data_IF_703382398681
#
_entry.id   IF_703382398681
#
_cell.length_a   1.000
_cell.length_b   1.000
_cell.length_c   1.000
_cell.angle_alpha   90.00
_cell.angle_beta   90.00
_cell.angle_gamma   90.00
#
_symmetry.space_group_name_H-M   'P 1'
#
loop_
_entity.id
_entity.type
_entity.pdbx_description
1 polymer ?
#
# COMPACT_ATOMS: atom_id res chain seq x y z
N UNK A 1 18.34 14.90 -30.88
CA UNK A 1 18.29 14.89 -29.30
C UNK A 1 18.12 16.54 -29.06
N UNK A 2 17.22 17.02 -28.77
CA UNK A 2 17.02 18.76 -28.24
C UNK A 2 17.75 18.41 -27.05
N UNK A 3 18.99 19.01 -26.57
CA UNK A 3 19.54 19.24 -25.42
C UNK A 3 18.67 20.09 -24.56
N UNK A 4 17.83 19.78 -24.01
CA UNK A 4 16.32 20.84 -23.22
C UNK A 4 18.22 21.70 -22.09
N UNK A 5 17.65 22.93 -22.83
CA UNK A 5 19.11 23.58 -22.44
C UNK A 5 18.35 24.83 -21.27
N UNK A 6 19.22 24.30 -20.16
CA UNK A 6 18.87 25.04 -18.87
C UNK A 6 18.72 26.19 -18.76
N UNK A 7 17.25 26.70 -18.36
CA UNK A 7 16.83 27.94 -18.02
C UNK A 7 17.06 28.65 -16.79
N UNK A 8 18.78 29.40 -16.54
CA UNK A 8 18.66 30.46 -15.74
C UNK A 8 18.26 31.83 -15.95
N UNK A 9 18.06 32.19 -13.95
CA UNK A 9 17.78 33.16 -13.97
C UNK A 9 18.98 34.13 -13.34
N UNK A 10 19.31 35.50 -13.66
CA UNK A 10 20.95 35.81 -13.61
C UNK A 10 20.06 37.26 -13.31
N UNK A 11 20.57 37.31 -11.96
CA UNK A 11 20.10 38.60 -10.97
C UNK A 11 21.35 39.38 -10.35
N UNK A 12 21.56 40.78 -10.97
CA UNK A 12 21.93 42.10 -10.35
C UNK A 12 21.66 43.41 -10.23
N UNK A 13 21.60 44.16 -10.13
CA UNK A 13 21.22 45.47 -10.06
C UNK A 13 22.12 46.51 -11.29
N UNK A 14 23.17 46.01 -11.47
CA UNK A 14 23.98 46.76 -12.67
C UNK A 14 23.77 46.13 -14.02
N UNK A 15 22.97 46.77 -15.18
CA UNK A 15 22.53 46.12 -16.02
C UNK A 15 23.60 45.66 -17.05
N UNK A 16 25.08 46.31 -17.17
CA UNK A 16 25.99 45.95 -18.13
C UNK A 16 26.61 44.66 -17.76
N UNK A 17 26.36 44.19 -15.82
CA UNK A 17 26.96 42.69 -15.68
C UNK A 17 25.85 42.06 -16.25
N UNK A 18 24.70 41.71 -16.04
CA UNK A 18 23.51 41.21 -16.19
C UNK A 18 23.63 40.75 -17.85
N UNK A 19 23.65 42.42 -18.73
CA UNK A 19 23.74 41.65 -20.19
C UNK A 19 25.14 41.15 -20.46
N UNK A 20 26.23 41.23 -19.72
CA UNK A 20 27.58 40.39 -20.25
C UNK A 20 27.70 38.84 -19.46
N UNK A 21 27.01 38.57 -18.55
CA UNK A 21 26.51 37.80 -18.10
C UNK A 21 25.71 36.60 -18.91
N UNK A 22 24.44 37.30 -19.46
CA UNK A 22 23.32 36.62 -20.40
C UNK A 22 24.00 36.10 -21.69
N UNK A 23 24.65 37.19 -22.07
CA UNK A 23 25.18 36.72 -23.28
C UNK A 23 26.36 35.53 -23.52
N UNK A 24 27.20 35.51 -22.55
CA UNK A 24 27.75 34.44 -22.13
C UNK A 24 27.80 32.93 -22.10
N UNK A 25 26.37 32.90 -21.07
CA UNK A 25 26.18 31.77 -20.72
C UNK A 25 24.83 31.29 -21.87
N UNK A 26 24.08 32.51 -22.68
CA UNK A 26 23.66 31.97 -23.66
C UNK A 26 24.61 31.63 -25.27
N UNK A 27 25.21 32.16 -25.11
CA UNK A 27 26.51 31.04 -25.76
C UNK A 27 27.18 30.06 -25.30
N UNK A 28 27.02 29.69 -24.28
CA UNK A 28 26.99 28.32 -23.75
C UNK A 28 26.02 27.49 -24.08
N UNK A 29 24.97 27.88 -24.06
CA UNK A 29 23.90 26.55 -24.80
C UNK A 29 22.76 27.09 -23.27
N UNK A 30 22.70 27.79 -22.86
CA UNK A 30 22.05 27.90 -21.47
C UNK A 30 20.93 29.65 -22.10
N UNK A 31 19.29 28.62 -21.60
CA UNK A 31 18.14 30.03 -21.69
C UNK A 31 18.50 30.64 -20.38
N UNK A 32 18.67 32.45 -20.81
CA UNK A 32 18.74 33.19 -19.75
C UNK A 32 17.57 34.17 -19.41
N UNK A 33 17.20 34.69 -18.21
CA UNK A 33 16.34 35.58 -17.67
C UNK A 33 16.82 36.41 -17.10
N UNK A 34 16.36 37.71 -17.17
CA UNK A 34 17.29 38.74 -16.94
C UNK A 34 16.09 39.44 -15.49
N UNK A 35 17.03 39.69 -14.52
CA UNK A 35 16.33 40.82 -13.21
C UNK A 35 16.92 41.75 -13.15
N UNK A 36 16.73 42.65 -12.17
CA UNK A 36 17.90 44.27 -12.51
C UNK A 36 17.38 44.40 -10.92
N UNK A 37 17.17 43.53 -9.99
CA UNK A 37 16.85 43.46 -8.69
C UNK A 37 16.35 42.60 -7.91
N UNK A 38 16.47 42.29 -6.57
CA UNK A 38 15.75 41.48 -5.92
C UNK A 38 14.19 41.51 -6.08
N UNK A 39 13.30 42.63 -5.74
CA UNK A 39 11.84 42.15 -6.50
C UNK A 39 11.83 42.00 -7.65
N UNK A 40 12.15 42.14 -8.72
CA UNK A 40 11.93 41.64 -9.57
C UNK A 40 12.24 39.77 -10.18
N UNK A 41 13.53 39.42 -9.15
CA UNK A 41 13.64 38.43 -9.34
C UNK A 41 12.54 37.37 -8.47
N UNK A 42 12.22 38.16 -7.72
CA UNK A 42 11.15 37.55 -6.76
C UNK A 42 9.65 36.95 -7.82
N UNK A 43 9.46 38.33 -8.06
CA UNK A 43 8.58 38.14 -9.30
C UNK A 43 8.16 37.16 -10.41
N UNK A 44 9.83 37.10 -11.01
CA UNK A 44 9.53 36.38 -12.28
C UNK A 44 10.43 34.79 -11.78
N UNK A 45 10.25 34.59 -10.32
CA UNK A 45 10.23 33.41 -9.73
C UNK A 45 9.15 32.72 -9.37
N UNK A 46 7.99 33.85 -8.68
CA UNK A 46 6.90 32.96 -8.46
C UNK A 46 5.55 32.68 -10.15
N UNK A 47 6.23 33.34 -11.53
CA UNK A 47 5.69 33.35 -12.20
C UNK A 47 6.14 31.80 -13.03
N UNK A 48 7.53 31.68 -13.50
CA UNK A 48 8.31 31.32 -14.15
C UNK A 48 8.80 29.91 -13.79
N UNK A 49 9.29 28.97 -13.74
CA UNK A 49 10.00 27.81 -13.26
C UNK A 49 11.58 28.18 -13.73
N UNK A 50 12.86 27.87 -13.28
CA UNK A 50 14.66 28.24 -13.50
C UNK A 50 15.01 26.88 -13.05
N UNK A 51 16.04 26.54 -13.64
CA UNK A 51 17.00 25.34 -13.16
C UNK A 51 18.29 25.78 -12.58
N UNK A 52 18.18 27.24 -12.39
CA UNK A 52 19.51 27.58 -11.22
C UNK A 52 19.34 29.58 -11.82
N UNK A 53 19.55 30.18 -10.05
CA UNK A 53 19.94 30.86 -9.96
C UNK A 53 20.92 31.72 -9.80
N UNK A 54 21.49 32.63 -10.45
CA UNK A 54 22.94 33.35 -10.17
C UNK A 54 22.58 34.46 -9.50
N UNK A 55 22.59 34.84 -8.50
CA UNK A 55 22.29 36.15 -7.26
C UNK A 55 23.49 37.09 -7.06
N UNK A 56 23.45 38.11 -7.20
CA UNK A 56 24.35 39.29 -6.86
C UNK A 56 23.55 39.10 -4.95
N UNK A 57 24.65 39.40 -4.26
CA UNK A 57 24.30 39.49 -2.95
C UNK A 57 24.09 41.32 -2.94
N UNK A 58 24.92 42.35 -3.38
CA UNK A 58 24.48 43.48 -2.94
C UNK A 58 23.48 44.37 -3.78
N UNK A 59 22.46 44.22 -3.67
CA UNK A 59 21.35 44.89 -4.43
C UNK A 59 20.74 45.76 -4.06
N UNK A 60 20.48 46.97 -4.00
CA UNK A 60 19.03 48.13 -3.58
C UNK A 60 17.69 47.58 -3.28
N UNK A 61 17.02 48.08 -2.29
CA UNK A 61 16.14 47.75 -1.92
C UNK A 61 15.73 46.18 -0.85
N UNK A 62 16.17 44.98 -1.54
CA UNK A 62 16.21 43.78 -1.63
C UNK A 62 17.24 43.33 -1.39
N UNK A 63 18.36 42.92 -0.91
CA UNK A 63 19.75 42.21 -0.86
C UNK A 63 19.20 40.75 -1.42
N UNK A 64 20.28 40.20 -1.76
CA UNK A 64 20.25 38.93 -2.57
C UNK A 64 20.16 38.04 -1.56
N UNK A 65 20.82 38.20 -0.37
CA UNK A 65 20.61 37.33 1.07
C UNK A 65 19.28 36.98 1.44
N UNK A 66 17.96 38.06 1.73
CA UNK A 66 16.81 38.08 1.73
C UNK A 66 16.11 37.51 0.63
N UNK A 67 16.77 37.70 -0.98
CA UNK A 67 16.21 36.77 -1.88
C UNK A 67 16.29 35.12 -1.81
N UNK A 68 17.36 35.12 -1.27
CA UNK A 68 17.71 33.55 -0.87
C UNK A 68 16.46 33.06 0.34
N UNK A 69 16.36 34.04 0.95
CA UNK A 69 16.09 33.56 2.28
C UNK A 69 14.23 33.17 2.11
N UNK A 70 13.56 33.86 1.15
CA UNK A 70 12.53 33.98 0.42
C UNK A 70 12.11 32.49 -0.29
N UNK A 71 13.56 32.84 -1.36
CA UNK A 71 13.37 31.07 -2.34
C UNK A 71 13.63 29.96 -1.36
N UNK A 72 14.36 29.92 -0.21
CA UNK A 72 14.52 29.20 0.63
C UNK A 72 13.28 28.57 1.34
N UNK A 73 12.29 29.41 1.33
CA UNK A 73 10.46 29.03 2.60
C UNK A 73 9.97 28.61 1.46
N UNK A 74 10.44 28.43 0.13
CA UNK A 74 9.24 27.52 -0.45
C UNK A 74 9.74 26.43 -1.57
N UNK A 75 11.33 26.39 -1.37
CA UNK A 75 12.18 25.93 -2.64
C UNK A 75 13.38 25.23 -2.13
N UNK A 76 13.41 24.11 -1.67
CA UNK A 76 15.00 23.43 -1.14
C UNK A 76 16.34 23.57 -2.25
N UNK A 77 17.18 23.71 -1.61
CA UNK A 77 18.66 23.59 -2.68
C UNK A 77 18.99 22.65 -3.52
N UNK A 78 17.67 21.68 -3.73
CA UNK A 78 18.32 20.56 -4.68
C UNK A 78 16.91 20.99 -5.66
N UNK A 79 15.80 21.59 -5.42
CA UNK A 79 14.77 22.16 -6.23
C UNK A 79 15.83 23.31 -7.37
N UNK A 80 15.42 24.42 -6.76
CA UNK A 80 16.35 25.50 -7.19
C UNK A 80 17.82 26.03 -6.90
N UNK A 81 18.65 25.70 -7.32
CA UNK A 81 20.31 26.13 -6.73
C UNK A 81 20.19 27.49 -7.21
N UNK A 82 20.97 28.02 -6.13
CA UNK A 82 21.28 29.74 -5.94
C UNK A 82 22.91 29.33 -5.79
N UNK A 83 23.67 30.30 -7.24
CA UNK A 83 24.78 30.58 -6.93
C UNK A 83 24.95 31.93 -6.46
N UNK A 84 25.77 32.66 -5.62
CA UNK A 84 25.76 33.72 -5.02
C UNK A 84 26.97 34.43 -5.54
N UNK A 85 26.67 35.68 -6.14
CA UNK A 85 28.01 36.26 -6.72
C UNK A 85 28.40 37.50 -5.31
N UNK A 86 29.44 37.67 -4.95
CA UNK A 86 29.69 38.16 -3.52
C UNK A 86 30.88 38.99 -4.28
N UNK A 87 31.45 40.12 -3.44
CA UNK A 87 32.49 40.92 -3.58
C UNK A 87 34.19 39.90 -2.76
N UNK A 88 35.09 39.86 -3.48
CA UNK A 88 35.81 39.54 -2.94
C UNK A 88 36.77 39.45 -1.24
N UNK A 89 36.49 40.47 -0.92
CA UNK A 89 36.84 41.11 0.58
C UNK A 89 35.94 40.81 1.58
N UNK A 90 34.43 39.78 1.09
CA UNK A 90 33.86 39.97 1.89
C UNK A 90 33.55 38.45 2.59
N UNK A 91 34.10 37.88 3.08
CA UNK A 91 34.09 36.61 3.60
C UNK A 91 32.88 36.31 5.00
N UNK A 92 32.49 37.38 5.13
CA UNK A 92 31.07 37.00 6.31
C UNK A 92 30.07 36.92 5.50
N UNK A 93 29.81 37.95 4.54
CA UNK A 93 28.74 37.54 3.35
C UNK A 93 28.64 36.24 2.81
N UNK A 94 29.95 35.19 2.39
CA UNK A 94 29.56 34.46 1.65
C UNK A 94 29.46 33.08 3.05
N UNK A 95 30.18 33.32 3.97
CA UNK A 95 29.55 32.21 5.20
C UNK A 95 28.30 31.97 5.01
N UNK A 96 27.52 33.14 5.62
CA UNK A 96 26.16 33.67 5.63
C UNK A 96 24.87 33.52 4.94
N UNK A 97 25.96 33.62 3.30
CA UNK A 97 24.75 32.89 2.27
C UNK A 97 24.80 31.63 2.10
N UNK A 98 26.23 30.49 3.01
CA UNK A 98 26.10 29.37 2.68
C UNK A 98 25.28 28.89 3.80
N UNK A 99 25.28 29.38 4.55
CA UNK A 99 24.36 29.05 6.20
C UNK A 99 23.14 29.38 5.91
N UNK A 100 22.25 29.89 5.06
CA UNK A 100 21.04 30.48 4.52
C UNK A 100 20.87 29.63 3.14
N UNK A 101 21.73 28.19 3.03
CA UNK A 101 21.27 27.45 2.10
C UNK A 101 21.35 28.02 0.57
N UNK A 102 22.06 28.69 -0.04
CA UNK A 102 22.97 28.95 -1.18
C UNK A 102 23.93 27.74 -1.86
N UNK A 103 23.97 27.23 -2.69
CA UNK A 103 24.38 26.16 -3.55
C UNK A 103 25.70 25.95 -3.76
N UNK A 104 26.41 27.40 -3.94
CA UNK A 104 27.92 27.58 -4.55
C UNK A 104 27.62 29.46 -4.25
N UNK A 105 29.25 29.63 -4.10
CA UNK A 105 29.67 31.22 -4.34
C UNK A 105 30.27 31.63 -6.07
N UNK A 106 30.25 32.70 -6.28
CA UNK A 106 31.69 33.27 -6.72
C UNK A 106 31.60 34.79 -6.41
N UNK A 107 33.26 35.00 -6.77
CA UNK A 107 33.72 36.31 -6.34
C UNK A 107 33.70 37.41 -6.97
N UNK A 108 33.48 38.59 -7.20
CA UNK A 108 33.38 39.71 -8.16
C UNK A 108 34.73 40.30 -8.74
N UNK A 109 34.88 40.45 -9.66
CA UNK A 109 34.99 40.25 -10.62
C UNK A 109 34.74 38.90 -10.95
N UNK A 110 34.17 38.53 -11.69
CA UNK A 110 33.12 36.99 -11.96
C UNK A 110 34.15 36.39 -13.14
N UNK A 111 35.12 35.58 -12.96
CA UNK A 111 35.59 34.48 -13.16
C UNK A 111 34.45 33.75 -14.18
N UNK A 112 34.25 33.67 -15.83
CA UNK A 112 33.23 33.30 -16.75
C UNK A 112 33.30 31.60 -16.63
N UNK A 113 34.97 30.82 -16.79
CA UNK A 113 35.24 29.44 -16.80
C UNK A 113 34.17 28.99 -15.26
N UNK A 114 34.87 29.74 -14.57
CA UNK A 114 34.66 29.67 -12.62
C UNK A 114 32.99 29.06 -12.70
N UNK A 115 32.37 30.36 -12.88
CA UNK A 115 31.16 30.11 -13.02
C UNK A 115 30.33 29.42 -14.08
N UNK A 116 30.81 28.76 -15.40
CA UNK A 116 30.32 28.21 -15.61
C UNK A 116 30.77 26.51 -15.36
N UNK A 117 31.56 26.59 -14.78
CA UNK A 117 31.84 25.07 -14.11
C UNK A 117 31.31 24.69 -13.02
N UNK A 118 30.38 25.34 -12.14
CA UNK A 118 29.64 25.73 -11.25
C UNK A 118 28.27 25.14 -11.51
N UNK A 119 28.08 26.38 -12.54
CA UNK A 119 26.45 25.91 -13.08
C UNK A 119 26.41 24.52 -13.66
N UNK A 120 27.51 23.91 -14.14
CA UNK A 120 27.55 22.48 -14.77
C UNK A 120 26.96 21.72 -13.69
N UNK A 121 27.87 21.92 -12.46
CA UNK A 121 27.66 20.91 -11.34
C UNK A 121 26.58 20.75 -10.69
N UNK A 122 26.04 22.12 -10.24
CA UNK A 122 24.89 22.48 -9.52
C UNK A 122 24.10 22.22 -10.91
N UNK A 123 23.59 22.18 -12.21
CA UNK A 123 22.74 21.87 -13.22
C UNK A 123 22.70 20.09 -12.98
N UNK A 124 23.60 19.54 -13.23
CA UNK A 124 24.18 17.81 -12.94
C UNK A 124 23.42 17.72 -11.63
N UNK A 125 23.56 18.14 -10.89
CA UNK A 125 23.07 17.35 -9.26
C UNK A 125 21.48 17.57 -9.15
N UNK A 126 21.20 18.69 -10.01
CA UNK A 126 19.30 19.35 -10.10
C UNK A 126 19.05 17.97 -10.86
N UNK A 127 19.04 17.60 -12.00
CA UNK A 127 18.90 16.57 -13.12
C UNK A 127 19.11 15.61 -12.48
N UNK A 128 19.75 14.92 -11.53
CA UNK A 128 20.34 13.81 -10.95
C UNK A 128 19.16 13.71 -9.82
N UNK A 129 18.95 14.77 -9.00
CA UNK A 129 18.13 14.65 -7.84
C UNK A 129 16.94 14.69 -8.37
N UNK A 130 15.88 15.40 -9.95
CA UNK A 130 14.59 15.19 -10.19
C UNK A 130 14.62 13.97 -10.85
N UNK A 131 15.74 13.23 -11.10
CA UNK A 131 15.84 11.93 -12.13
C UNK A 131 15.46 10.89 -10.97
N UNK A 132 15.98 10.53 -9.75
CA UNK A 132 15.88 10.04 -8.36
C UNK A 132 14.56 10.01 -8.24
N UNK A 133 13.58 11.17 -8.17
CA UNK A 133 12.99 11.60 -7.32
C UNK A 133 11.41 10.81 -8.23
N UNK A 134 11.93 11.30 -9.41
CA UNK A 134 11.00 10.26 -10.81
C UNK A 134 10.58 8.95 -10.32
N UNK A 135 11.94 8.47 -10.12
CA UNK A 135 12.39 7.18 -10.28
C UNK A 135 11.64 6.48 -8.88
N UNK A 136 11.80 6.82 -7.89
CA UNK A 136 11.28 6.65 -6.34
C UNK A 136 9.34 6.62 -6.85
N UNK A 137 8.64 7.77 -7.41
CA UNK A 137 7.37 7.99 -7.64
C UNK A 137 7.45 6.51 -8.52
N UNK A 138 7.88 6.37 -9.79
CA UNK A 138 7.40 5.16 -10.74
C UNK A 138 7.73 3.80 -9.77
N UNK A 139 8.57 3.60 -8.69
CA UNK A 139 8.52 2.54 -8.31
C UNK A 139 7.62 2.43 -6.87
N UNK A 140 7.26 3.42 -6.29
CA UNK A 140 5.95 3.13 -5.39
C UNK A 140 5.04 3.30 -6.44
N UNK A 141 4.33 3.78 -7.44
CA UNK A 141 3.63 3.56 -7.76
C UNK A 141 2.93 2.13 -8.87
N UNK A 142 4.90 1.52 -9.09
CA UNK A 142 4.70 -0.14 -9.39
C UNK A 142 4.44 -0.86 -8.21
N UNK A 143 5.00 -0.37 -7.22
CA UNK A 143 4.64 -1.35 -5.96
C UNK A 143 2.80 -0.77 -5.45
N UNK A 144 2.32 -0.31 -5.28
CA UNK A 144 1.04 -0.12 -5.08
C UNK A 144 0.08 -0.83 -6.32
N UNK A 145 0.33 -0.80 -6.98
CA UNK A 145 -0.10 -1.78 -8.71
C UNK A 145 0.50 -3.03 -8.34
N UNK A 146 1.27 -3.61 -8.11
CA UNK A 146 1.52 -5.23 -8.06
C UNK A 146 0.45 -5.49 -6.34
N UNK A 147 0.57 -4.90 -5.53
CA UNK A 147 0.00 -4.78 -4.26
C UNK A 147 -1.58 -4.92 -4.62
N UNK A 148 -2.06 -3.93 -5.11
CA UNK A 148 -3.41 -4.30 -5.63
C UNK A 148 -4.02 -5.60 -6.63
N UNK A 149 -2.99 -5.80 -7.49
CA UNK A 149 -3.30 -6.94 -8.15
C UNK A 149 -3.28 -7.89 -7.62
N UNK A 150 -2.01 -8.57 -6.34
CA UNK A 150 -2.20 -9.17 -6.08
C UNK A 150 -3.14 -9.28 -4.70
N UNK A 151 -3.40 -8.64 -4.09
CA UNK A 151 -4.54 -8.44 -2.73
C UNK A 151 -5.78 -9.26 -3.44
N UNK A 152 -6.37 -8.49 -5.15
CA UNK A 152 -7.41 -9.82 -5.57
C UNK A 152 -7.65 -11.09 -5.19
N UNK A 153 -6.28 -11.58 -5.36
CA UNK A 153 -6.09 -13.42 -5.88
C UNK A 153 -5.48 -13.74 -3.73
N UNK A 154 -4.84 -13.05 -3.29
CA UNK A 154 -3.95 -13.34 -2.02
C UNK A 154 -4.70 -12.46 -0.96
N UNK A 155 -4.51 -12.48 0.17
CA UNK A 155 -5.17 -11.24 1.09
C UNK A 155 -4.06 -10.53 1.70
N UNK A 156 -4.31 -9.19 1.71
CA UNK A 156 -3.58 -8.19 2.08
C UNK A 156 -2.43 -7.82 2.86
N UNK A 157 -2.29 -9.07 3.82
CA UNK A 157 -1.43 -9.67 5.00
C UNK A 157 -0.30 -10.57 4.62
N UNK A 158 -0.76 -11.34 3.43
CA UNK A 158 0.07 -11.81 2.52
C UNK A 158 0.73 -11.99 1.60
N UNK A 159 0.28 -10.85 1.05
CA UNK A 159 0.80 -10.00 -0.14
C UNK A 159 1.79 -8.86 0.75
N UNK A 160 1.78 -8.66 2.33
CA UNK A 160 2.67 -7.75 3.08
C UNK A 160 3.94 -8.91 3.13
N UNK A 161 3.02 -10.16 3.72
CA UNK A 161 4.72 -10.82 4.05
C UNK A 161 5.58 -11.08 2.40
N UNK A 162 4.96 -11.27 1.53
CA UNK A 162 5.46 -11.59 0.59
C UNK A 162 6.51 -10.95 -0.01
N UNK A 163 6.05 -9.46 0.14
CA UNK A 163 6.65 -8.05 -0.72
C UNK A 163 8.38 -7.77 0.50
N UNK A 164 7.50 -8.12 1.76
CA UNK A 164 8.80 -7.66 2.87
C UNK A 164 9.62 -9.23 3.34
N UNK A 165 9.72 -10.02 2.63
CA UNK A 165 10.79 -10.98 2.61
C UNK A 165 11.92 -10.71 1.71
N UNK A 166 13.17 -10.55 2.33
CA UNK A 166 14.14 -10.57 1.46
C UNK A 166 15.00 -11.03 0.34
N UNK A 167 14.54 -12.67 0.41
CA UNK A 167 15.07 -13.67 -0.24
C UNK A 167 13.49 -14.23 -1.40
N UNK A 168 12.81 -13.22 -1.08
CA UNK A 168 11.07 -13.47 -2.04
C UNK A 168 10.78 -15.03 -1.07
N UNK A 169 9.24 -15.21 -1.42
CA UNK A 169 8.97 -16.56 -0.94
C UNK A 169 9.32 -17.97 -1.25
N UNK A 170 9.55 -18.09 -0.14
CA UNK A 170 10.48 -19.67 0.32
C UNK A 170 9.41 -20.54 0.02
N UNK A 171 9.12 -22.36 -0.29
CA UNK A 171 8.84 -23.07 0.12
C UNK A 171 8.95 -23.62 1.51
N UNK A 172 7.68 -23.60 2.31
CA UNK A 172 8.34 -23.75 4.15
C UNK A 172 6.58 -23.83 4.83
N UNK A 173 6.29 -24.52 5.67
CA UNK A 173 5.70 -24.15 6.91
C UNK A 173 5.90 -24.23 7.97
N UNK A 174 5.36 -23.58 8.81
CA UNK A 174 5.54 -23.94 10.38
C UNK A 174 4.06 -24.57 11.22
N UNK A 175 4.05 -24.91 12.41
CA UNK A 175 3.42 -26.20 12.93
C UNK A 175 2.82 -24.18 14.04
N UNK A 176 1.75 -24.34 13.50
CA UNK A 176 0.49 -23.31 14.40
C UNK A 176 -0.72 -23.70 14.58
N UNK A 177 -0.74 -23.24 15.81
CA UNK A 177 -2.59 -23.52 16.15
C UNK A 177 -3.36 -22.71 15.84
N UNK A 178 -4.51 -23.22 14.98
CA UNK A 178 -5.14 -22.26 14.61
C UNK A 178 -7.00 -22.23 14.20
N UNK A 179 -7.22 -21.35 14.01
CA UNK A 179 -8.85 -22.01 13.81
C UNK A 179 -9.68 -21.50 12.11
N UNK A 180 -10.12 -22.66 11.90
CA UNK A 180 -10.21 -23.08 10.34
C UNK A 180 -11.46 -22.92 10.50
N UNK A 181 -12.35 -21.69 9.22
CA UNK A 181 -13.58 -21.60 8.86
C UNK A 181 -13.88 -22.21 7.78
N UNK A 182 -14.75 -23.47 7.76
CA UNK A 182 -15.44 -23.52 6.58
C UNK A 182 -16.74 -22.83 6.32
N UNK A 183 -17.19 -22.32 5.12
CA UNK A 183 -18.75 -22.01 5.25
C UNK A 183 -18.93 -22.60 3.78
N UNK A 184 -20.16 -22.78 3.04
CA UNK A 184 -20.58 -23.21 2.46
C UNK A 184 -22.31 -22.81 1.84
N UNK A 185 -23.05 -22.74 0.89
CA UNK A 185 -24.40 -22.29 0.33
C UNK A 185 -24.96 -23.81 0.38
N UNK A 186 -26.15 -24.20 1.03
CA UNK A 186 -26.84 -25.09 1.54
C UNK A 186 -28.12 -25.07 0.20
N UNK A 187 -27.43 -26.55 -0.55
CA UNK A 187 -28.78 -27.09 -1.79
C UNK A 187 -28.13 -26.58 -2.72
N UNK A 188 -27.11 -25.52 -3.52
CA UNK A 188 -26.03 -24.74 -4.57
C UNK A 188 -26.23 -25.09 -5.39
N UNK A 189 -26.18 -26.94 -5.69
CA UNK A 189 -26.05 -27.54 -7.01
C UNK A 189 -27.58 -27.91 -7.38
N UNK A 190 -28.94 -27.76 -6.73
CA UNK A 190 -30.28 -27.87 -7.06
C UNK A 190 -30.65 -26.10 -7.49
N UNK A 191 -29.78 -25.05 -6.84
CA UNK A 191 -30.53 -24.13 -6.76
C UNK A 191 -29.72 -23.40 -8.17
N UNK A 192 -28.67 -24.03 -8.61
CA UNK A 192 -27.41 -23.33 -9.84
C UNK A 192 -27.91 -24.05 -10.99
N UNK A 193 -28.84 -25.39 -11.21
CA UNK A 193 -29.05 -25.91 -12.26
C UNK A 193 -30.35 -25.34 -12.67
N UNK A 194 -30.99 -24.39 -11.66
CA UNK A 194 -32.14 -23.61 -12.05
C UNK A 194 -31.81 -22.35 -12.87
N UNK A 195 -30.90 -21.48 -12.54
CA UNK A 195 -29.85 -20.40 -12.99
C UNK A 195 -29.62 -20.35 -14.39
N UNK A 196 -29.46 -19.26 -14.97
CA UNK A 196 -28.34 -19.24 -16.01
C UNK A 196 -27.08 -18.87 -15.20
N UNK A 197 -26.01 -19.73 -16.18
CA UNK A 197 -24.22 -18.89 -15.77
C UNK A 197 -24.37 -17.81 -15.63
N UNK A 198 -25.04 -16.69 -16.33
CA UNK A 198 -24.47 -15.33 -15.52
C UNK A 198 -25.33 -14.72 -14.19
N UNK A 199 -26.59 -15.56 -13.78
CA UNK A 199 -27.30 -15.31 -12.62
C UNK A 199 -26.37 -16.00 -11.92
N UNK A 200 -25.61 -17.47 -11.73
CA UNK A 200 -25.14 -18.33 -10.99
C UNK A 200 -23.71 -17.26 -10.35
N UNK A 201 -22.97 -16.96 -11.36
CA UNK A 201 -21.93 -15.63 -11.33
C UNK A 201 -22.49 -14.51 -10.15
N UNK A 202 -23.50 -13.81 -10.83
CA UNK A 202 -24.42 -12.76 -9.90
C UNK A 202 -24.42 -13.08 -8.33
N UNK A 203 -25.01 -14.19 -8.00
CA UNK A 203 -25.33 -15.25 -6.64
C UNK A 203 -24.40 -15.13 -5.49
N UNK A 204 -23.11 -15.70 -6.91
CA UNK A 204 -21.77 -16.47 -5.83
C UNK A 204 -21.20 -14.89 -5.66
N UNK A 205 -20.71 -13.59 -6.56
CA UNK A 205 -20.22 -12.46 -6.08
C UNK A 205 -20.53 -12.01 -4.92
N UNK A 206 -22.09 -11.76 -5.06
CA UNK A 206 -22.97 -11.17 -3.75
C UNK A 206 -22.53 -11.55 -2.39
N UNK A 207 -22.67 -13.12 -2.98
CA UNK A 207 -22.65 -13.99 -1.56
C UNK A 207 -20.98 -13.74 -0.93
N UNK A 208 -19.93 -14.32 -1.88
CA UNK A 208 -18.74 -14.44 -1.39
C UNK A 208 -18.00 -13.30 -1.25
N UNK A 209 -18.58 -11.78 -2.06
CA UNK A 209 -18.16 -10.80 -1.76
C UNK A 209 -17.97 -10.21 0.26
N UNK A 210 -19.61 -10.76 -0.17
CA UNK A 210 -20.08 -10.08 1.62
C UNK A 210 -19.20 -11.06 2.41
N UNK A 211 -19.26 -12.57 2.39
CA UNK A 211 -18.76 -13.16 3.36
C UNK A 211 -17.10 -12.59 3.43
N UNK A 212 -16.35 -12.37 2.35
CA UNK A 212 -14.71 -12.13 2.01
C UNK A 212 -14.81 -10.70 3.02
N UNK A 213 -15.96 -9.59 3.04
CA UNK A 213 -15.31 -8.74 3.37
C UNK A 213 -15.72 -8.52 5.12
N UNK A 214 -16.29 -9.52 5.40
CA UNK A 214 -16.38 -9.83 6.92
C UNK A 214 -15.39 -10.35 7.75
N UNK A 215 -15.00 -11.64 6.95
CA UNK A 215 -13.60 -12.07 7.19
C UNK A 215 -12.57 -11.29 7.26
N UNK A 216 -12.36 -10.61 6.47
CA UNK A 216 -11.22 -9.21 6.56
C UNK A 216 -11.48 -8.84 7.61
N UNK A 217 -12.60 -8.32 7.97
CA UNK A 217 -12.62 -7.34 9.24
C UNK A 217 -13.07 -7.75 10.46
N UNK A 218 -12.59 -9.23 10.33
CA UNK A 218 -11.88 -9.88 11.55
C UNK A 218 -10.51 -10.33 11.36
N UNK A 219 -10.10 -9.96 10.64
CA UNK A 219 -8.65 -10.12 9.91
C UNK A 219 -8.21 -12.07 10.18
N UNK A 220 -9.76 -12.36 9.65
CA UNK A 220 -9.10 -13.71 8.71
C UNK A 220 -8.47 -13.91 7.79
N UNK A 221 -8.37 -14.61 7.26
CA UNK A 221 -6.60 -15.10 6.16
C UNK A 221 -8.01 -16.01 5.36
N UNK A 222 -9.21 -15.21 4.16
CA UNK A 222 -9.21 -16.40 2.98
C UNK A 222 -8.44 -17.18 2.40
N UNK A 223 -8.85 -18.32 2.53
CA UNK A 223 -7.26 -19.36 1.74
C UNK A 223 -7.51 -19.73 0.49
N UNK A 224 -8.92 -20.24 0.22
CA UNK A 224 -9.75 -20.15 -1.08
C UNK A 224 -11.00 -20.60 -1.41
N UNK A 225 -11.41 -20.38 -2.03
CA UNK A 225 -13.04 -20.23 -2.88
C UNK A 225 -12.87 -22.20 -3.82
N UNK A 226 -14.38 -23.04 -2.75
CA UNK A 226 -14.20 -24.15 -3.38
C UNK A 226 -15.77 -24.69 -4.04
N UNK A 227 -15.95 -24.17 -5.28
CA UNK A 227 -17.31 -24.31 -6.08
C UNK A 227 -17.80 -22.57 -5.28
N UNK A 228 -19.25 -22.91 -4.36
CA UNK A 228 -19.90 -22.30 -3.43
C UNK A 228 -19.40 -22.57 -1.95
N UNK A 229 -18.66 -22.75 -1.86
CA UNK A 229 -17.85 -22.93 -0.30
C UNK A 229 -16.46 -21.52 -0.69
N UNK A 230 -16.06 -21.39 0.84
CA UNK A 230 -15.28 -21.07 1.12
C UNK A 230 -14.05 -21.38 2.23
N UNK A 231 -12.90 -21.27 2.78
CA UNK A 231 -12.18 -21.86 3.67
C UNK A 231 -11.65 -20.20 3.50
N UNK A 232 -11.67 -20.01 5.32
CA UNK A 232 -11.14 -19.01 5.81
C UNK A 232 -10.05 -19.54 7.18
N UNK A 233 -9.05 -18.96 7.66
CA UNK A 233 -8.15 -19.26 8.95
C UNK A 233 -7.80 -17.93 9.74
N UNK A 234 -7.83 -18.20 11.11
CA UNK A 234 -7.19 -17.26 11.95
C UNK A 234 -6.46 -17.48 12.88
N UNK A 235 -5.73 -16.50 13.05
CA UNK A 235 -4.29 -16.83 13.87
C UNK A 235 -2.83 -16.69 12.93
N UNK A 236 -2.71 -16.77 11.79
CA UNK A 236 -2.36 -16.25 10.69
C UNK A 236 -2.10 -15.51 9.21
N UNK A 237 -1.49 -14.83 9.06
CA UNK A 237 -0.09 -14.91 8.86
C UNK A 237 0.10 -14.02 10.13
N UNK A 238 -0.79 -12.97 10.41
CA UNK A 238 -0.65 -12.14 11.79
C UNK A 238 -1.17 -13.20 13.07
N UNK A 239 -0.12 -13.52 14.07
CA UNK A 239 -0.25 -14.06 15.08
C UNK A 239 -1.61 -13.06 16.03
N UNK A 240 -2.65 -14.37 16.33
CA UNK A 240 -3.41 -13.75 17.33
C UNK A 240 -4.20 -14.77 18.11
N UNK A 241 -3.66 -14.51 19.42
CA UNK A 241 -4.16 -15.63 20.74
C UNK A 241 -5.56 -15.68 21.08
N UNK A 242 -6.36 -14.70 20.26
CA UNK A 242 -7.81 -15.27 20.60
C UNK A 242 -8.62 -15.42 19.24
N UNK A 243 -7.70 -16.13 18.27
CA UNK A 243 -7.98 -16.56 17.05
C UNK A 243 -9.68 -17.65 17.17
N UNK A 244 -9.91 -18.45 18.43
CA UNK A 244 -11.02 -19.20 18.23
C UNK A 244 -12.51 -18.48 18.21
N UNK A 245 -11.83 -17.48 19.58
CA UNK A 245 -13.42 -16.49 19.90
C UNK A 245 -13.37 -15.46 18.33
N UNK A 246 -12.21 -14.97 17.81
CA UNK A 246 -12.68 -14.40 17.03
C UNK A 246 -13.21 -14.92 15.86
N UNK A 247 -12.76 -15.96 15.48
CA UNK A 247 -13.37 -17.15 14.00
C UNK A 247 -14.72 -17.11 14.57
N UNK A 248 -15.44 -17.11 16.24
CA UNK A 248 -16.94 -17.46 16.12
C UNK A 248 -17.62 -16.30 15.81
N UNK A 249 -17.07 -15.40 16.85
CA UNK A 249 -17.61 -13.62 16.06
C UNK A 249 -18.02 -13.33 14.24
N UNK A 250 -17.08 -13.72 13.92
CA UNK A 250 -17.13 -13.50 12.40
C UNK A 250 -17.99 -14.54 12.34
N UNK A 251 -18.04 -15.49 12.67
CA UNK A 251 -19.13 -16.74 11.67
C UNK A 251 -20.55 -16.04 12.32
N UNK A 252 -20.72 -15.66 13.18
CA UNK A 252 -22.12 -15.09 13.66
C UNK A 252 -22.43 -13.78 13.11
N UNK A 253 -20.98 -12.95 12.74
CA UNK A 253 -21.45 -11.69 11.84
C UNK A 253 -21.58 -12.35 10.40
N UNK A 254 -21.36 -13.15 9.98
CA UNK A 254 -21.51 -13.51 8.52
C UNK A 254 -22.94 -14.63 8.50
N UNK A 255 -23.01 -15.06 9.89
CA UNK A 255 -24.87 -15.51 9.43
C UNK A 255 -25.61 -14.74 9.76
N UNK A 256 -25.30 -13.22 10.18
CA UNK A 256 -26.49 -12.52 10.26
C UNK A 256 -26.34 -11.19 9.07
N UNK A 257 -25.45 -11.38 8.09
CA UNK A 257 -25.18 -10.79 7.13
C UNK A 257 -26.00 -11.18 5.47
N UNK A 258 -26.51 -12.92 5.82
CA UNK A 258 -27.43 -13.24 5.59
C UNK A 258 -28.62 -12.84 4.95
N UNK A 259 -29.19 -12.09 6.09
CA UNK A 259 -30.43 -10.94 5.66
C UNK A 259 -30.11 -10.33 4.36
N UNK A 260 -28.95 -9.18 4.61
CA UNK A 260 -28.67 -8.55 3.68
C UNK A 260 -28.46 -9.17 2.21
N UNK A 261 -27.49 -10.46 2.23
CA UNK A 261 -27.52 -10.80 1.17
C UNK A 261 -28.73 -11.45 0.34
N UNK A 262 -29.55 -11.83 0.90
CA UNK A 262 -30.76 -12.65 0.37
C UNK A 262 -31.98 -11.63 -0.38
N UNK A 263 -31.80 -9.55 0.67
CA UNK A 263 -32.49 -8.70 0.23
C UNK A 263 -31.70 -8.62 -1.12
N UNK A 264 -30.50 -8.15 -1.22
CA UNK A 264 -29.93 -7.65 -2.90
C UNK A 264 -29.99 -9.25 -3.86
N UNK A 265 -30.20 -9.97 -3.11
CA UNK A 265 -30.84 -11.74 -4.19
C UNK A 265 -31.90 -11.25 -4.93
N UNK A 266 -32.84 -10.67 -3.89
CA UNK A 266 -34.58 -10.61 -4.23
C UNK A 266 -34.55 -9.24 -5.72
N UNK A 267 -33.98 -8.01 -4.64
CA UNK A 267 -33.83 -7.20 -5.72
C UNK A 267 -32.77 -7.45 -7.09
N UNK A 268 -31.95 -8.59 -7.41
CA UNK A 268 -32.08 -8.86 -8.28
C UNK A 268 -32.85 -10.26 -9.34
N UNK A 269 -33.81 -10.53 -8.39
CA UNK A 269 -34.57 -11.21 -9.17
C UNK A 269 -34.04 -13.03 -8.98
N UNK A 270 -32.56 -12.53 -7.90
CA UNK A 270 -32.36 -14.28 -7.95
C UNK A 270 -32.45 -15.01 -6.69
N UNK A 271 -32.76 -16.14 -6.16
CA UNK A 271 -33.13 -16.94 -5.30
C UNK A 271 -32.11 -16.72 -4.03
N UNK A 272 -32.89 -17.04 -3.00
CA UNK A 272 -32.67 -16.51 -1.49
C UNK A 272 -31.98 -18.00 -1.10
N UNK A 273 -31.02 -17.67 -0.64
CA UNK A 273 -30.10 -18.81 -0.31
C UNK A 273 -29.54 -19.06 1.39
N UNK A 274 -29.31 -20.30 1.53
CA UNK A 274 -28.60 -20.66 3.25
C UNK A 274 -26.88 -20.91 3.06
N UNK A 275 -26.80 -20.72 4.64
CA UNK A 275 -25.32 -21.17 4.71
C UNK A 275 -25.02 -21.57 5.72
N UNK A 276 -24.15 -23.06 5.68
CA UNK A 276 -24.30 -23.97 7.10
C UNK A 276 -22.85 -23.34 6.89
N UNK A 277 -21.81 -23.11 8.38
CA UNK A 277 -20.56 -22.30 8.98
C UNK A 277 -20.08 -23.94 10.01
N UNK A 278 -18.97 -23.90 10.02
CA UNK A 278 -18.54 -24.95 10.92
C UNK A 278 -16.58 -24.37 11.04
N UNK A 279 -16.10 -24.14 12.37
CA UNK A 279 -15.27 -23.87 12.85
C UNK A 279 -14.57 -24.99 13.74
N UNK A 280 -13.29 -25.35 13.24
CA UNK A 280 -12.46 -26.26 14.38
C UNK A 280 -11.46 -26.02 14.47
N UNK A 281 -10.87 -25.38 15.80
CA UNK A 281 -8.98 -25.44 16.15
C UNK A 281 -8.44 -26.63 16.24
N UNK A 282 -7.39 -26.26 15.74
CA UNK A 282 -6.27 -27.17 15.66
C UNK A 282 -4.69 -26.80 15.51
N UNK A 283 -3.62 -27.74 15.76
CA UNK A 283 -2.24 -27.87 14.94
C UNK A 283 -2.43 -27.89 13.55
N UNK A 284 -2.34 -27.15 12.71
CA UNK A 284 -1.82 -27.16 11.96
C UNK A 284 -0.83 -26.41 11.08
N UNK A 285 0.45 -27.03 9.64
CA UNK A 285 1.08 -26.56 9.08
C UNK A 285 0.60 -25.27 8.46
N UNK A 286 0.77 -24.13 8.52
CA UNK A 286 0.68 -22.74 7.68
C UNK A 286 2.05 -22.35 7.30
N UNK A 287 2.08 -21.99 6.02
CA UNK A 287 3.41 -21.31 4.80
C UNK A 287 2.83 -21.41 3.53
N UNK A 288 4.00 -21.47 2.87
CA UNK A 288 3.82 -21.56 1.16
C UNK A 288 4.37 -22.97 0.72
N UNK A 289 2.34 -23.68 0.78
CA UNK A 289 2.91 -24.88 0.12
C UNK A 289 2.56 -25.10 -1.71
N UNK A 290 3.85 -25.99 -1.90
CA UNK A 290 3.35 -26.36 -3.29
C UNK A 290 4.83 -26.38 -4.17
N UNK A 291 4.66 -26.58 -5.31
CA UNK A 291 6.25 -25.82 -6.34
C UNK A 291 6.91 -25.36 -5.78
N UNK A 292 8.14 -24.55 -6.51
CA UNK A 292 8.99 -23.51 -6.51
C UNK A 292 8.83 -22.56 -7.67
N UNK A 293 7.67 -23.32 -8.29
CA UNK A 293 7.20 -23.01 -9.53
C UNK A 293 5.44 -22.51 -9.70
N UNK A 294 5.18 -23.26 -8.80
CA UNK A 294 3.76 -22.51 -8.32
C UNK A 294 3.35 -23.26 -6.72
N UNK A 295 3.27 -21.88 -5.73
CA UNK A 295 2.99 -22.42 -4.26
C UNK A 295 1.70 -21.58 -4.18
N UNK A 296 0.75 -21.61 -3.18
CA UNK A 296 0.47 -21.19 -1.93
C UNK A 296 0.49 -20.70 -0.91
N UNK A 297 -0.09 -19.63 -0.38
CA UNK A 297 0.35 -19.59 1.43
C UNK A 297 -1.14 -20.35 1.96
N UNK A 298 -1.31 -21.47 2.84
CA UNK A 298 -2.53 -21.78 2.91
C UNK A 298 -2.21 -22.74 4.33
N UNK A 299 -3.25 -23.26 4.57
CA UNK A 299 -3.09 -24.59 5.83
C UNK A 299 -3.52 -25.94 5.49
N UNK A 300 -2.71 -26.84 6.37
CA UNK A 300 -2.69 -28.49 5.74
C UNK A 300 -2.44 -28.87 7.89
N UNK A 301 -3.75 -29.75 7.17
CA UNK A 301 -3.43 -30.52 8.83
C UNK A 301 -4.69 -31.44 9.37
N UNK A 302 -4.71 -31.69 9.87
CA UNK A 302 -5.78 -32.86 10.07
C UNK A 302 -7.51 -31.84 10.42
N UNK A 303 -7.03 -31.12 11.66
CA UNK A 303 -7.45 -29.81 11.74
C UNK A 303 -8.67 -29.48 10.73
N UNK A 304 -7.64 -29.33 9.36
CA UNK A 304 -9.06 -28.70 8.45
C UNK A 304 -9.56 -29.66 8.18
N UNK A 305 -9.11 -30.96 7.80
CA UNK A 305 -10.28 -32.00 7.38
C UNK A 305 -11.21 -32.02 8.25
N UNK A 306 -10.78 -32.11 9.77
CA UNK A 306 -12.62 -32.14 10.16
C UNK A 306 -13.05 -31.06 10.33
N UNK A 307 -12.73 -30.04 10.64
CA UNK A 307 -13.83 -28.42 9.91
C UNK A 307 -14.69 -28.88 8.62
N UNK A 308 -14.10 -29.15 7.37
CA UNK A 308 -14.74 -29.85 6.49
C UNK A 308 -15.33 -30.70 6.04
N UNK A 309 -15.35 -31.63 7.31
CA UNK A 309 -16.48 -32.59 7.50
C UNK A 309 -17.65 -32.44 8.37
N UNK A 310 -17.56 -31.31 9.29
CA UNK A 310 -18.61 -31.30 10.49
C UNK A 310 -18.66 -30.18 9.68
N UNK A 311 -18.67 -28.95 8.56
CA UNK A 311 -19.47 -28.35 8.02
C UNK A 311 -20.37 -29.26 7.32
N UNK A 312 -20.35 -29.91 6.20
CA UNK A 312 -21.57 -30.82 5.52
C UNK A 312 -22.78 -31.01 6.62
N UNK A 313 -22.51 -31.36 7.91
CA UNK A 313 -23.46 -31.83 8.81
C UNK A 313 -24.23 -30.16 9.59
N UNK A 314 -23.42 -28.99 8.96
CA UNK A 314 -24.09 -27.71 8.75
C UNK A 314 -25.41 -27.41 7.99
N UNK A 315 -26.25 -28.04 9.02
CA UNK A 315 -27.64 -27.19 7.56
C UNK A 315 -28.63 -26.46 8.16
N UNK A 316 -29.49 -25.89 7.68
CA UNK A 316 -30.14 -24.52 7.86
C UNK A 316 -29.67 -23.11 8.81
N UNK A 317 -28.63 -22.93 8.44
CA UNK A 317 -28.21 -21.94 8.63
C UNK A 317 -26.91 -21.36 9.98
N UNK A 318 -27.03 -23.21 10.47
CA UNK A 318 -26.22 -23.40 11.35
C UNK A 318 -24.70 -22.87 11.56
N UNK A 319 -24.13 -22.66 12.67
CA UNK A 319 -22.49 -22.75 12.72
C UNK A 319 -22.25 -23.42 13.55
N UNK A 320 -21.67 -24.69 13.39
CA UNK A 320 -21.51 -26.11 14.32
C UNK A 320 -19.40 -25.52 14.41
N UNK A 321 -19.32 -25.56 15.90
CA UNK A 321 -18.14 -25.54 16.61
C UNK A 321 -17.66 -26.74 16.90
N UNK A 322 -16.26 -27.54 16.96
CA UNK A 322 -15.56 -28.34 17.78
C UNK A 322 -15.45 -28.04 19.13
N UNK A 323 -15.61 -28.99 20.11
CA UNK A 323 -15.64 -29.00 21.60
C UNK A 323 -14.30 -28.60 21.77
N UNK A 324 -13.47 -28.96 20.97
CA UNK A 324 -11.76 -27.58 21.32
C UNK A 324 -11.65 -26.47 21.08
N UNK A 325 -12.21 -25.99 19.83
CA UNK A 325 -12.72 -24.62 19.82
C UNK A 325 -13.47 -23.84 20.52
N UNK A 326 -14.58 -24.73 20.88
CA UNK A 326 -15.47 -24.02 21.97
C UNK A 326 -15.34 -23.54 23.37
N UNK A 327 -13.88 -24.56 23.80
CA UNK A 327 -13.01 -24.49 24.73
C UNK A 327 -12.22 -23.32 24.99
N UNK A 328 -12.00 -23.03 23.69
CA UNK A 328 -10.72 -21.69 23.17
C UNK A 328 -11.46 -20.62 23.30
N UNK A 329 -12.73 -20.43 22.74
CA UNK A 329 -13.08 -19.23 22.28
C UNK A 329 -14.11 -19.26 23.48
N UNK A 330 -13.83 -19.51 24.50
CA UNK A 330 -14.44 -19.30 26.08
C UNK A 330 -16.10 -18.81 26.14
N UNK A 331 -16.12 -18.39 27.31
CA UNK A 331 -17.77 -18.75 28.04
C UNK A 331 -18.92 -17.69 27.32
N UNK A 332 -18.23 -16.84 26.28
CA UNK A 332 -19.19 -15.57 26.56
C UNK A 332 -20.29 -16.08 25.10
N UNK A 333 -20.42 -17.26 24.63
CA UNK A 333 -21.11 -17.97 23.79
C UNK A 333 -21.86 -18.65 24.09
N UNK A 334 -23.07 -19.04 23.63
CA UNK A 334 -24.18 -19.77 23.91
C UNK A 334 -24.01 -21.05 23.22
N UNK A 335 -23.16 -21.80 23.66
CA UNK A 335 -23.11 -23.04 23.11
C UNK A 335 -24.03 -24.38 23.50
N UNK A 336 -25.17 -24.40 22.33
CA UNK A 336 -26.28 -25.34 22.18
C UNK A 336 -25.84 -26.91 22.12
N UNK A 337 -27.35 -27.78 21.86
CA UNK A 337 -27.44 -28.69 21.54
C UNK A 337 -25.36 -29.62 21.19
N UNK A 338 -25.32 -29.82 22.84
CA UNK A 338 -23.59 -30.99 22.06
C UNK A 338 -24.31 -32.48 21.27
N UNK A 339 -23.44 -32.54 20.10
CA UNK A 339 -23.78 -33.83 19.25
C UNK A 339 -22.08 -34.39 19.03
N UNK A 340 -22.41 -35.61 19.17
CA UNK A 340 -21.42 -36.59 18.86
C UNK A 340 -21.43 -36.87 17.69
N UNK A 341 -20.17 -36.51 16.38
CA UNK A 341 -20.70 -36.80 14.94
C UNK A 341 -19.30 -37.90 14.79
N UNK A 342 -20.01 -38.80 14.00
CA UNK A 342 -19.00 -40.00 13.08
C UNK A 342 -18.50 -38.81 12.01
N UNK A 343 -17.21 -38.95 12.02
CA UNK A 343 -16.64 -38.53 10.93
C UNK A 343 -15.71 -38.96 10.33
N UNK A 344 -15.80 -39.58 8.85
CA UNK A 344 -15.34 -40.46 7.90
C UNK A 344 -14.14 -40.30 8.03
N UNK A 345 -12.60 -40.94 8.49
CA UNK A 345 -11.28 -41.04 8.31
C UNK A 345 -11.35 -41.00 9.94
N UNK A 346 -11.43 -40.49 11.17
CA UNK A 346 -11.42 -40.31 11.96
C UNK A 346 -11.84 -41.68 12.64
N UNK A 347 -10.81 -42.25 13.63
CA UNK A 347 -10.94 -43.40 14.80
C UNK A 347 -12.17 -43.14 16.25
N UNK A 348 -12.37 -41.60 16.45
CA UNK A 348 -13.50 -41.44 17.41
C UNK A 348 -14.10 -40.28 16.88
N UNK A 349 -15.51 -40.37 17.22
CA UNK A 349 -16.42 -38.92 17.70
C UNK A 349 -16.00 -37.84 17.78
N UNK A 350 -16.65 -37.08 16.59
CA UNK A 350 -16.39 -35.33 16.97
C UNK A 350 -17.21 -34.74 17.67
N UNK A 351 -16.85 -34.20 18.87
CA UNK A 351 -17.92 -33.54 19.84
C UNK A 351 -17.72 -32.38 19.00
N UNK A 352 -19.37 -31.56 18.53
CA UNK A 352 -19.73 -30.39 18.11
C UNK A 352 -21.01 -29.53 18.71
N UNK A 353 -20.65 -28.72 19.17
CA UNK A 353 -22.02 -27.54 19.80
C UNK A 353 -22.74 -26.55 18.72
N UNK A 354 -23.50 -26.45 18.54
CA UNK A 354 -24.32 -25.16 17.93
C UNK A 354 -24.00 -24.12 18.62
N UNK A 355 -23.79 -23.23 17.95
CA UNK A 355 -23.57 -21.70 18.15
C UNK A 355 -25.12 -20.74 18.41
N UNK A 356 -25.64 -20.25 19.45
CA UNK A 356 -26.53 -19.46 19.49
C UNK A 356 -26.09 -18.34 19.05
N UNK A 357 -26.96 -17.25 19.29
CA UNK A 357 -26.95 -15.89 19.12
C UNK A 357 -26.41 -15.32 20.40
N UNK A 358 -25.52 -14.31 20.43
CA UNK A 358 -24.50 -13.75 21.71
C UNK A 358 -25.96 -13.86 22.83
N UNK A 359 -25.73 -13.77 23.81
CA UNK A 359 -26.06 -12.91 25.12
C UNK A 359 -26.00 -11.18 24.94
#
# INVERSE_FOLDING_TARGET
>A
MTVDSARILVVDDNLHNVDMLSRRLQRSGYVTVCAYGGREALDLLSKEDFDLVVLDIMMPEINGLEVLRIIRESKSMSELPVIMATAKDRSEDMVEAMNQGANDYVTKPIDFPVLKARIQTQISLKKANDENARLLRQLEERKEFIKSLFGRFISDEVVQQLLNAPSGPQLGGELRELSILFADIRGFTSISEKLSPAQVVALLNNYLGTMTDIIDSYQGTVNEFYGDGLLAFFGAPIACNEHAKVAVQCALAMNAAMEEVNRRNRECGLPEISMGIAINSGEVIVGNVGSEKRFKYGVIGSAVNIASRVQNLAFDGAILVTEHCASKAGKKFNFLERQQLEVKGFSQPVTVYRVGAEY
#
